data_IF_916847223020
#
_entry.id   IF_916847223020
#
_cell.length_a   1.000
_cell.length_b   1.000
_cell.length_c   1.000
_cell.angle_alpha   90.00
_cell.angle_beta   90.00
_cell.angle_gamma   90.00
#
_symmetry.space_group_name_H-M   'P 1'
#
loop_
_entity.id
_entity.type
_entity.pdbx_description
1 polymer ?
#
# COMPACT_ATOMS: atom_id res chain seq x y z
N UNK A 1 -22.06 -5.06 -2.29
CA UNK A 1 -20.94 -4.92 -4.00
C UNK A 1 -22.09 -6.27 -4.23
N UNK A 2 -21.85 -5.44 -5.84
CA UNK A 2 -21.36 -4.36 -6.60
C UNK A 2 -22.62 -3.37 -6.54
N UNK A 3 -23.74 -4.04 -6.00
CA UNK A 3 -24.79 -2.50 -5.96
C UNK A 3 -24.57 -1.20 -4.90
N UNK A 4 -23.53 -1.10 -4.14
CA UNK A 4 -23.34 -0.16 -2.95
C UNK A 4 -24.45 -0.09 -1.84
N UNK A 5 -25.44 -1.32 -2.00
CA UNK A 5 -26.27 -0.75 -0.92
C UNK A 5 -26.11 -1.31 0.74
N UNK A 6 -26.24 0.04 0.80
CA UNK A 6 -26.40 -0.51 2.58
C UNK A 6 -27.06 -1.20 3.22
N UNK A 7 -26.78 -2.53 4.15
CA UNK A 7 -27.43 -3.64 3.87
C UNK A 7 -27.62 -3.27 5.43
N UNK A 8 -26.34 -3.19 6.47
CA UNK A 8 -25.95 -2.95 8.02
C UNK A 8 -25.12 -1.70 8.29
N UNK A 9 -25.35 -0.95 9.45
CA UNK A 9 -24.27 0.18 9.66
C UNK A 9 -24.79 0.02 11.18
N UNK A 10 -23.54 -0.08 11.97
CA UNK A 10 -23.19 0.20 13.72
C UNK A 10 -22.00 0.96 13.63
N UNK A 11 -22.06 2.02 14.39
CA UNK A 11 -21.24 3.17 14.83
C UNK A 11 -20.16 3.17 13.24
N UNK A 12 -21.05 3.15 12.10
CA UNK A 12 -19.95 3.62 10.78
C UNK A 12 -19.53 4.31 10.81
N UNK A 13 -19.50 5.52 11.61
CA UNK A 13 -18.81 6.76 11.02
C UNK A 13 -18.43 6.91 12.46
N UNK A 14 -17.74 6.26 13.58
CA UNK A 14 -16.79 5.99 14.70
C UNK A 14 -15.58 6.31 14.28
N UNK A 15 -15.06 7.65 14.61
CA UNK A 15 -13.12 7.57 13.83
C UNK A 15 -12.56 6.29 14.85
N UNK A 16 -11.51 5.71 14.33
CA UNK A 16 -10.90 4.67 14.90
C UNK A 16 -9.50 4.66 14.44
N UNK A 17 -8.45 3.98 15.12
CA UNK A 17 -7.28 3.45 14.79
C UNK A 17 -7.45 2.18 13.62
N UNK A 18 -6.62 2.34 12.91
CA UNK A 18 -7.15 1.57 11.88
C UNK A 18 -6.17 0.04 11.17
N UNK A 19 -4.83 0.46 12.16
CA UNK A 19 -4.03 -0.37 11.55
C UNK A 19 -3.55 -0.59 10.25
N UNK A 20 -3.05 -2.56 9.97
CA UNK A 20 -2.98 -2.61 8.93
C UNK A 20 -4.27 -2.39 7.32
N UNK A 21 -5.39 -2.13 7.87
CA UNK A 21 -6.34 -1.36 6.91
C UNK A 21 -6.10 -0.61 5.85
N UNK A 22 -4.92 0.31 6.94
CA UNK A 22 -4.09 1.15 6.33
C UNK A 22 -3.31 0.69 4.50
N UNK A 23 -2.87 -0.67 4.48
CA UNK A 23 -2.25 -1.23 3.22
C UNK A 23 -3.18 -1.58 2.43
N UNK A 24 -4.57 -1.21 2.33
CA UNK A 24 -5.74 -1.35 1.25
C UNK A 24 -5.30 -0.34 0.18
N UNK A 25 -5.48 1.10 1.08
CA UNK A 25 -4.82 2.21 0.41
C UNK A 25 -3.65 2.32 -0.26
N UNK A 26 -2.57 2.23 0.27
CA UNK A 26 -1.50 1.72 -0.04
C UNK A 26 -1.15 0.72 -1.47
N UNK A 27 -2.34 -0.18 -1.51
CA UNK A 27 -1.94 -1.05 -2.67
C UNK A 27 -3.08 -0.28 -3.65
N UNK A 28 -4.20 0.25 -3.20
CA UNK A 28 -5.08 1.02 -4.40
C UNK A 28 -3.99 2.29 -4.90
N UNK A 29 -3.14 3.00 -4.09
CA UNK A 29 -2.62 3.62 -4.63
C UNK A 29 -1.09 3.06 -5.27
N UNK A 30 -0.72 2.32 -5.20
CA UNK A 30 0.55 1.60 -6.09
C UNK A 30 -0.38 1.31 -7.65
N UNK A 31 -1.30 0.63 -7.27
CA UNK A 31 -2.05 0.06 -8.94
C UNK A 31 -2.27 1.55 -9.55
N UNK A 32 -2.88 2.46 -8.86
CA UNK A 32 -3.48 3.41 -9.70
C UNK A 32 -2.46 4.87 -10.25
N UNK A 33 -1.22 4.71 -9.50
CA UNK A 33 -0.19 5.20 -10.00
C UNK A 33 0.50 4.67 -11.05
N UNK A 34 0.78 3.58 -10.88
CA UNK A 34 0.94 2.80 -11.76
C UNK A 34 0.68 3.20 -13.18
N UNK A 35 -0.91 2.77 -13.18
CA UNK A 35 -1.85 2.82 -14.49
C UNK A 35 -1.64 5.11 -15.16
N UNK A 36 -1.63 5.50 -14.14
CA UNK A 36 -1.58 6.88 -14.29
C UNK A 36 -0.64 7.30 -15.11
N UNK A 37 1.03 6.72 -14.84
CA UNK A 37 2.24 7.66 -14.70
C UNK A 37 2.64 6.10 -15.88
N UNK A 38 1.64 5.38 -16.56
CA UNK A 38 2.26 4.45 -17.78
C UNK A 38 3.17 2.98 -16.80
N UNK A 39 3.17 2.61 -15.93
CA UNK A 39 3.99 2.41 -15.35
C UNK A 39 4.28 0.52 -15.21
N UNK A 40 4.77 -0.64 -16.16
CA UNK A 40 4.92 -1.49 -15.70
C UNK A 40 5.50 -2.34 -14.75
N UNK A 41 4.27 -2.58 -13.58
CA UNK A 41 4.40 -3.13 -12.05
C UNK A 41 4.84 -4.99 -12.45
N UNK A 42 4.86 -5.38 -13.31
CA UNK A 42 4.80 -6.81 -13.85
C UNK A 42 6.66 -6.90 -14.11
N UNK A 43 7.56 -5.69 -14.60
CA UNK A 43 8.77 -6.00 -15.09
C UNK A 43 9.77 -4.78 -14.01
N UNK A 44 8.71 -3.74 -14.16
CA UNK A 44 9.78 -2.72 -13.33
C UNK A 44 10.04 -3.38 -11.23
N UNK A 45 11.20 -3.21 -11.19
CA UNK A 45 11.89 -3.19 -10.02
C UNK A 45 11.89 -2.49 -8.91
N UNK A 46 12.12 -2.73 -7.86
CA UNK A 46 12.78 -1.73 -6.57
C UNK A 46 13.72 -2.61 -5.95
N UNK A 47 15.01 -2.23 -5.91
CA UNK A 47 15.79 -2.93 -5.06
C UNK A 47 15.53 -2.54 -3.69
N UNK A 48 15.39 -3.76 -2.65
CA UNK A 48 15.47 -3.24 -1.11
C UNK A 48 16.33 -2.43 -0.25
N UNK A 49 16.04 -1.56 0.22
CA UNK A 49 17.37 -0.72 0.23
C UNK A 49 17.72 -1.00 2.12
N UNK A 50 18.34 -0.51 3.27
CA UNK A 50 19.11 -0.80 4.31
C UNK A 50 17.87 -0.58 5.29
N UNK A 51 17.21 0.45 5.35
CA UNK A 51 16.07 1.10 5.87
C UNK A 51 14.81 0.23 6.10
N UNK A 52 14.74 -0.86 4.65
CA UNK A 52 13.76 -1.44 5.10
C UNK A 52 13.58 -2.65 6.18
N UNK A 53 15.19 -2.80 6.22
CA UNK A 53 14.97 -4.21 7.22
C UNK A 53 14.51 -4.30 8.57
N UNK A 54 14.86 -2.81 8.85
CA UNK A 54 14.64 -2.42 10.56
C UNK A 54 12.84 -1.91 10.26
N UNK A 55 12.11 -2.17 9.46
CA UNK A 55 10.64 -2.56 9.77
C UNK A 55 10.43 -2.81 10.94
N UNK A 56 9.58 -2.81 11.60
CA UNK A 56 8.80 -3.25 12.56
C UNK A 56 7.29 -3.72 12.72
N UNK A 57 6.86 -4.78 13.69
CA UNK A 57 5.41 -5.43 13.37
C UNK A 57 5.37 -6.58 12.39
N UNK A 58 4.84 -6.66 11.54
CA UNK A 58 4.47 -7.61 10.25
C UNK A 58 5.33 -7.39 9.14
N UNK A 59 6.06 -8.41 9.16
CA UNK A 59 7.03 -8.11 7.46
C UNK A 59 7.09 -9.38 6.67
N UNK A 60 7.15 -9.05 5.47
CA UNK A 60 7.56 -10.01 4.53
C UNK A 60 9.17 -10.71 4.56
N UNK A 61 9.96 -10.24 5.18
CA UNK A 61 11.28 -10.42 5.22
C UNK A 61 12.09 -9.97 3.95
N UNK A 62 11.85 -9.31 3.90
CA UNK A 62 12.65 -8.41 2.82
C UNK A 62 14.11 -8.27 3.42
N UNK A 63 15.21 -8.48 2.27
CA UNK A 63 16.28 -8.46 2.46
C UNK A 63 17.06 -7.81 1.69
N UNK A 64 18.32 -6.47 2.28
CA UNK A 64 18.71 -5.62 1.92
C UNK A 64 18.98 -5.76 0.65
N UNK A 65 19.43 -5.37 -0.82
CA UNK A 65 19.89 -5.94 -2.07
C UNK A 65 19.13 -7.07 -2.71
N UNK A 66 18.25 -7.57 -1.99
CA UNK A 66 17.43 -8.36 -2.76
C UNK A 66 16.56 -7.39 -3.70
N UNK A 67 15.74 -7.67 -5.03
CA UNK A 67 14.86 -6.91 -5.84
C UNK A 67 13.68 -7.55 -6.65
N UNK A 68 12.94 -6.67 -5.92
CA UNK A 68 11.30 -7.23 -6.45
C UNK A 68 10.71 -6.53 -7.10
N UNK A 69 9.77 -7.21 -8.10
CA UNK A 69 9.00 -6.44 -9.29
C UNK A 69 8.13 -5.86 -8.04
N UNK A 70 6.89 -4.69 -8.41
CA UNK A 70 6.29 -3.93 -7.57
C UNK A 70 4.54 -4.77 -7.62
N UNK A 71 4.73 -5.86 -8.45
CA UNK A 71 3.69 -6.87 -8.26
C UNK A 71 4.23 -7.98 -7.07
N UNK A 72 5.68 -8.36 -6.94
CA UNK A 72 6.30 -8.99 -5.44
C UNK A 72 5.50 -8.50 -4.95
N UNK A 73 6.23 -6.65 -4.53
CA UNK A 73 6.03 -6.08 -3.37
C UNK A 73 4.52 -6.27 -2.77
N UNK A 74 3.67 -5.59 -4.10
CA UNK A 74 2.11 -5.58 -3.66
C UNK A 74 1.65 -7.20 -3.10
N UNK A 75 2.00 -8.24 -3.27
CA UNK A 75 1.67 -10.05 -2.81
C UNK A 75 2.64 -10.04 -1.33
N UNK A 76 3.85 -9.30 -0.93
CA UNK A 76 4.55 -9.11 0.04
C UNK A 76 3.69 -8.33 0.97
N UNK A 77 3.22 -6.49 0.68
CA UNK A 77 2.15 -6.24 1.38
C UNK A 77 0.64 -6.89 1.60
N UNK A 78 0.00 -7.85 1.17
CA UNK A 78 -0.95 -7.84 1.56
C UNK A 78 -1.31 -8.98 2.24
N UNK A 79 -0.02 -9.87 1.77
CA UNK A 79 -0.54 -11.46 2.63
C UNK A 79 -0.08 -11.64 3.67
N UNK A 80 0.96 -11.50 4.22
CA UNK A 80 1.67 -11.61 5.40
C UNK A 80 1.46 -10.05 5.65
N UNK A 81 1.09 -8.99 5.61
CA UNK A 81 0.20 -7.66 5.65
C UNK A 81 2.18 -6.72 6.17
N UNK A 82 3.01 -7.23 5.07
CA UNK A 82 4.42 -6.54 5.17
C UNK A 82 4.64 -5.14 5.17
N UNK A 83 4.99 -5.08 6.56
CA UNK A 83 5.40 -3.15 6.98
C UNK A 83 6.86 -2.41 5.55
N UNK A 84 7.93 -3.50 5.81
CA UNK A 84 8.73 -3.79 4.65
C UNK A 84 8.30 -3.61 3.20
N UNK A 85 7.33 -4.23 2.85
CA UNK A 85 6.98 -3.76 1.67
C UNK A 85 6.04 -2.56 1.31
N UNK A 86 5.32 -2.45 2.38
CA UNK A 86 4.64 -1.00 2.06
C UNK A 86 5.31 0.05 2.35
N UNK A 87 6.62 -0.11 2.84
CA UNK A 87 7.71 0.68 2.76
C UNK A 87 8.56 1.31 1.42
N UNK A 88 8.55 0.20 0.82
CA UNK A 88 9.35 -0.39 -0.05
C UNK A 88 8.69 0.23 -1.22
N UNK A 89 7.51 -0.22 -1.50
CA UNK A 89 6.67 0.52 -2.20
C UNK A 89 6.08 2.46 -2.25
N UNK A 90 6.22 2.86 -1.14
CA UNK A 90 5.92 4.71 -0.96
C UNK A 90 7.00 4.64 -1.37
N UNK A 91 8.69 4.36 -1.05
CA UNK A 91 9.63 4.50 -1.67
C UNK A 91 9.17 5.17 -3.34
N UNK A 92 9.10 3.73 -3.84
CA UNK A 92 9.09 3.97 -5.40
C UNK A 92 8.48 4.79 -5.78
N UNK A 93 7.18 5.39 -5.52
CA UNK A 93 6.16 5.25 -5.70
C UNK A 93 6.03 7.33 -5.63
N UNK A 94 6.75 7.20 -4.22
CA UNK A 94 6.79 8.38 -4.24
C UNK A 94 8.09 9.03 -4.60
N UNK A 95 9.02 8.75 -5.08
CA UNK A 95 10.34 8.94 -6.16
C UNK A 95 9.89 9.27 -7.87
N UNK A 96 8.80 8.29 -8.14
CA UNK A 96 8.38 8.57 -9.17
C UNK A 96 7.60 9.94 -9.39
N UNK A 97 6.81 10.30 -8.17
CA UNK A 97 6.10 11.77 -7.78
C UNK A 97 6.70 13.02 -7.53
N UNK A 98 8.27 12.55 -7.27
CA UNK A 98 8.96 13.52 -6.54
C UNK A 98 10.60 13.96 -7.31
N UNK A 99 11.01 13.04 -7.99
CA UNK A 99 12.30 12.69 -8.70
C UNK A 99 13.27 12.99 -7.49
N UNK A 100 13.35 12.54 -6.44
CA UNK A 100 14.32 12.85 -5.45
C UNK A 100 14.59 11.18 -5.20
N UNK A 101 15.74 11.22 -4.63
CA UNK A 101 16.62 10.08 -4.11
C UNK A 101 16.72 9.85 -2.69
N UNK A 102 15.59 10.62 -1.65
CA UNK A 102 16.03 10.29 -0.60
C UNK A 102 14.63 9.59 -0.21
N UNK A 103 14.53 8.93 0.29
CA UNK A 103 13.64 7.65 0.30
C UNK A 103 12.55 8.49 1.54
N UNK A 104 12.89 9.16 2.30
CA UNK A 104 12.08 9.87 3.41
C UNK A 104 11.40 11.17 2.98
N UNK A 105 11.47 11.81 2.26
CA UNK A 105 11.01 12.42 1.13
C UNK A 105 10.00 11.67 0.27
N UNK A 106 10.36 11.02 -0.22
CA UNK A 106 9.72 9.79 -1.35
C UNK A 106 8.47 9.56 -0.02
N UNK A 107 8.74 8.79 0.40
CA UNK A 107 7.37 8.18 1.68
C UNK A 107 6.54 9.20 1.76
N UNK A 108 7.25 10.52 2.61
CA UNK A 108 5.93 11.87 2.55
C UNK A 108 5.55 11.92 1.24
N UNK A 109 5.82 11.88 0.16
CA UNK A 109 5.34 12.39 -0.94
C UNK A 109 4.37 11.38 -0.93
N UNK A 110 4.58 10.13 -0.97
CA UNK A 110 3.52 8.70 -0.89
C UNK A 110 2.11 9.12 -0.25
N UNK A 111 2.59 9.68 1.23
CA UNK A 111 1.65 9.61 2.37
C UNK A 111 1.01 11.14 1.96
N UNK A 112 1.41 11.70 1.19
CA UNK A 112 0.47 13.13 1.50
C UNK A 112 -0.62 13.07 -0.21
N UNK A 113 -0.20 12.05 -1.23
CA UNK A 113 -0.68 11.05 -2.32
C UNK A 113 -1.94 10.59 -1.36
N UNK A 114 -1.60 9.72 -0.36
CA UNK A 114 -2.49 9.00 -0.16
C UNK A 114 -3.56 9.76 0.62
N UNK A 115 -3.54 11.11 0.79
CA UNK A 115 -4.33 11.67 1.58
C UNK A 115 -5.18 12.67 0.15
N UNK A 116 -4.60 12.82 -0.78
CA UNK A 116 -5.52 13.42 -1.79
C UNK A 116 -6.25 12.59 -2.26
N UNK A 117 -5.99 11.37 -2.72
CA UNK A 117 -6.76 9.74 -2.50
C UNK A 117 -7.82 9.98 -1.62
N UNK A 118 -7.55 10.20 -0.74
CA UNK A 118 -8.92 9.98 0.14
C UNK A 118 -9.86 11.16 0.38
N UNK A 119 -9.27 12.45 -0.71
CA UNK A 119 -10.53 13.90 -0.96
C UNK A 119 -11.17 13.65 -2.19
N UNK A 120 -10.31 12.50 -2.90
CA UNK A 120 -11.02 12.32 -4.43
C UNK A 120 -11.90 11.16 -4.70
N UNK A 121 -11.66 10.28 -3.61
CA UNK A 121 -12.81 9.24 -3.14
C UNK A 121 -14.39 9.48 -2.26
N UNK A 122 -13.84 10.69 -1.65
CA UNK A 122 -14.69 11.35 -0.81
C UNK A 122 -14.54 10.68 0.53
N UNK A 123 -13.70 9.82 1.19
CA UNK A 123 -12.96 9.35 2.46
C UNK A 123 -12.74 10.57 3.50
N UNK A 124 -14.23 11.01 3.68
CA UNK A 124 -14.25 12.75 4.81
C UNK A 124 -13.50 12.59 5.93
N UNK A 125 -13.81 11.14 6.59
CA UNK A 125 -13.39 11.20 8.41
C UNK A 125 -11.91 10.00 7.99
N UNK A 126 -11.31 9.85 6.90
CA UNK A 126 -10.10 9.28 6.93
C UNK A 126 -8.55 10.19 6.76
N UNK A 127 -7.75 9.82 7.58
CA UNK A 127 -6.06 10.14 7.48
C UNK A 127 -4.90 9.34 7.33
N UNK A 128 -4.29 9.35 6.73
CA UNK A 128 -3.15 8.88 6.59
C UNK A 128 -2.08 9.23 7.13
N UNK A 129 -0.89 8.54 7.98
CA UNK A 129 0.33 9.11 8.79
C UNK A 129 1.55 8.54 7.94
N UNK A 130 1.33 7.08 7.58
CA UNK A 130 2.34 5.94 7.17
C UNK A 130 1.72 5.33 5.81
N UNK A 131 2.70 4.87 5.26
CA UNK A 131 1.98 3.27 4.13
C UNK A 131 1.29 2.27 4.77
N UNK A 132 1.69 1.75 6.58
CA UNK A 132 1.51 0.31 6.57
C UNK A 132 0.72 0.71 7.72
N UNK A 133 0.56 1.36 8.73
CA UNK A 133 -0.22 1.26 9.56
C UNK A 133 -0.12 1.26 11.16
N UNK A 134 1.11 1.22 11.38
CA UNK A 134 1.92 1.20 12.24
C UNK A 134 0.69 2.45 13.45
N UNK A 135 1.13 2.83 14.58
CA UNK A 135 0.82 3.76 15.44
C UNK A 135 0.91 4.97 14.99
N UNK A 136 0.50 6.01 14.52
CA UNK A 136 0.60 7.73 14.40
C UNK A 136 -0.75 8.33 14.68
N UNK A 137 -0.22 9.32 15.41
CA UNK A 137 -1.02 10.74 15.65
C UNK A 137 -2.25 10.94 14.74
N UNK A 138 -1.93 11.10 13.64
CA UNK A 138 -2.95 11.54 12.26
C UNK A 138 -3.82 10.31 11.83
N UNK A 139 -3.04 8.48 11.85
CA UNK A 139 -4.05 7.82 11.34
C UNK A 139 -5.37 7.68 12.10
N UNK A 140 -6.26 7.68 10.93
CA UNK A 140 -7.58 7.26 11.31
C UNK A 140 -8.08 7.25 10.51
N UNK A 141 -9.37 6.30 10.60
CA UNK A 141 -10.81 6.27 9.40
C UNK A 141 -11.94 5.68 10.04
N UNK A 142 -12.76 4.97 9.46
CA UNK A 142 -14.21 4.83 9.69
C UNK A 142 -14.64 3.78 9.23
N UNK A 143 -15.89 2.56 9.39
CA UNK A 143 -15.81 1.61 8.69
C UNK A 143 -16.57 2.35 7.39
N UNK A 144 -17.22 2.91 7.40
CA UNK A 144 -17.88 3.71 6.54
C UNK A 144 -17.12 4.24 5.25
N UNK A 145 -15.41 4.71 5.57
CA UNK A 145 -14.79 5.45 4.43
C UNK A 145 -13.82 4.06 4.07
N UNK A 146 -13.35 2.76 5.11
CA UNK A 146 -12.77 1.86 4.59
C UNK A 146 -13.93 1.17 3.89
N UNK A 147 -14.98 1.03 4.01
CA UNK A 147 -16.09 0.24 3.11
C UNK A 147 -15.90 0.83 1.87
N UNK A 148 -16.35 2.02 1.51
CA UNK A 148 -16.21 3.05 0.45
C UNK A 148 -15.16 2.42 -0.22
N UNK A 149 -13.39 2.43 0.44
CA UNK A 149 -12.48 2.56 -0.34
C UNK A 149 -12.73 0.89 -1.02
N UNK A 150 -12.73 -0.05 0.16
CA UNK A 150 -12.95 -1.52 -0.60
C UNK A 150 -13.43 -1.35 -1.38
N UNK A 151 -14.76 -1.05 -1.68
CA UNK A 151 -15.41 -1.30 -3.51
C UNK A 151 -14.95 -0.71 -4.10
N UNK A 152 -14.26 0.17 -4.19
CA UNK A 152 -13.55 0.53 -5.35
C UNK A 152 -12.00 0.10 -5.57
N UNK A 153 -11.35 -0.79 -4.39
CA UNK A 153 -10.73 -1.85 -5.12
C UNK A 153 -11.24 -2.98 -5.61
N UNK A 154 -11.96 -3.43 -5.10
CA UNK A 154 -13.03 -4.48 -5.70
C UNK A 154 -13.39 -4.66 -7.38
N UNK A 155 -12.96 -3.40 -7.85
CA UNK A 155 -13.26 -2.65 -9.14
C UNK A 155 -11.96 -3.02 -9.71
N UNK A 156 -11.00 -3.52 -8.95
CA UNK A 156 -9.69 -3.37 -10.26
C UNK A 156 -9.31 -5.32 -10.02
N UNK A 157 -9.44 -5.46 -10.86
CA UNK A 157 -8.77 -7.22 -11.47
C UNK A 157 -7.43 -7.67 -10.64
N UNK A 158 -6.81 -6.62 -10.19
CA UNK A 158 -5.76 -7.09 -9.95
C UNK A 158 -5.53 -7.08 -8.37
N UNK A 159 -5.81 -6.18 -8.03
CA UNK A 159 -6.28 -6.20 -6.69
C UNK A 159 -7.36 -7.27 -5.98
N UNK A 160 -8.16 -7.99 -6.72
CA UNK A 160 -8.84 -9.02 -6.89
C UNK A 160 -8.08 -10.27 -6.79
N UNK A 161 -7.19 -10.39 -7.71
CA UNK A 161 -6.54 -11.10 -8.08
C UNK A 161 -5.72 -11.53 -6.44
N UNK A 162 -4.78 -10.29 -6.21
CA UNK A 162 -4.05 -10.29 -4.50
C UNK A 162 -4.68 -11.18 -4.02
N UNK A 163 -5.66 -10.44 -3.29
CA UNK A 163 -6.25 -10.78 -2.44
C UNK A 163 -7.34 -12.16 -1.96
N UNK A 164 -7.55 -12.69 -2.81
CA UNK A 164 -7.79 -14.11 -3.85
C UNK A 164 -6.69 -15.29 -3.63
N UNK A 165 -5.69 -14.90 -3.80
CA UNK A 165 -4.45 -15.63 -3.52
C UNK A 165 -4.04 -16.36 -1.88
N UNK A 166 -3.98 -17.38 -1.87
CA UNK A 166 -4.06 -18.37 -0.63
C UNK A 166 -2.42 -18.27 -0.48
N UNK A 167 -1.45 -19.18 -1.71
CA UNK A 167 -0.16 -18.69 -1.39
C UNK A 167 0.77 -18.38 -2.80
N UNK A 168 1.84 -17.54 -2.55
CA UNK A 168 2.57 -17.12 -3.39
C UNK A 168 4.19 -17.50 -3.16
N UNK A 169 4.42 -18.19 -4.73
CA UNK A 169 5.95 -18.57 -4.60
C UNK A 169 6.20 -17.52 -5.77
N UNK A 170 7.34 -16.95 -5.75
CA UNK A 170 8.23 -16.32 -6.18
C UNK A 170 9.72 -16.56 -6.09
N UNK A 171 10.85 -16.29 -7.55
CA UNK A 171 11.72 -16.07 -7.51
C UNK A 171 12.31 -14.58 -7.40
N UNK A 172 13.15 -14.43 -6.78
CA UNK A 172 13.52 -12.89 -6.68
C UNK A 172 15.21 -12.99 -6.52
N UNK A 173 15.62 -12.07 -7.27
CA UNK A 173 17.23 -12.14 -7.56
C UNK A 173 18.04 -11.16 -6.51
N UNK A 174 18.79 -12.15 -6.41
CA UNK A 174 19.87 -11.13 -4.96
C UNK A 174 20.61 -10.62 -5.79
N UNK A 175 21.74 -9.78 -4.99
CA UNK A 175 22.40 -9.30 -5.13
C UNK A 175 23.76 -9.96 -4.90
N UNK A 176 23.86 -11.32 -3.74
CA UNK A 176 25.12 -11.90 -3.90
C UNK A 176 25.98 -12.61 -4.55
N UNK A 177 25.39 -12.61 -5.67
CA UNK A 177 25.53 -13.71 -7.02
C UNK A 177 26.67 -12.30 -7.90
N UNK A 178 27.57 -11.82 -7.33
CA UNK A 178 28.51 -10.78 -8.47
C UNK A 178 29.50 -11.27 -7.48
#
# INVERSE_FOLDING_TARGET
YPSGQLILSYRAKQSLEIASLTKIMTCYLIIKLAEELKRNIFDETFDVKEYVEYSTGTTAELIHGDCYTIEQLLYALMLPSGNDAAMSLADWAGGLLNANSDHRENIKVFVKEMNTRCKQLGLKDTRFGNPHGLPHKDTRSTAYDISVLCTKCLDIPLFCRIISTKEYRTTIKTTDNL
#
